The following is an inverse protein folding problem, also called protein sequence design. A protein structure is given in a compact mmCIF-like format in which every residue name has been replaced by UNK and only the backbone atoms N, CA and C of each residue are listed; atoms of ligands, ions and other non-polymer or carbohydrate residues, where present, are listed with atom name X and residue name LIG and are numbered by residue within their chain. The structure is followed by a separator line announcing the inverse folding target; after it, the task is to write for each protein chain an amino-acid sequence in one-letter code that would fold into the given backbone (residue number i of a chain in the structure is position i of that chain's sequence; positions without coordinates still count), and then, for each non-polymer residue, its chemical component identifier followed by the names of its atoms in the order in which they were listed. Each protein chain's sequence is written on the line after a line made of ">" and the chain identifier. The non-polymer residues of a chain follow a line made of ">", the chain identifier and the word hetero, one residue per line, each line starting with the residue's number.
data_IF_044282314464
#
_entry.id   IF_044282314464
#
_cell.length_a   1.000
_cell.length_b   1.000
_cell.length_c   1.000
_cell.angle_alpha   90.00
_cell.angle_beta   90.00
_cell.angle_gamma   90.00
#
_symmetry.space_group_name_H-M   'P 1'
#
loop_
_entity.id
_entity.type
_entity.pdbx_description
1 polymer ?
#
# COMPACT_ATOMS: atom_id res chain seq x y z
N UNK A 1 -28.35 11.48 5.51
CA UNK A 1 -28.56 12.86 5.77
C UNK A 1 -27.31 13.53 6.06
N UNK A 2 -26.32 14.39 5.24
CA UNK A 2 -24.99 15.23 5.38
C UNK A 2 -25.15 16.29 6.07
N UNK A 3 -24.87 15.86 6.78
CA UNK A 3 -24.76 17.59 7.94
C UNK A 3 -23.22 18.83 7.41
N UNK A 4 -23.66 19.58 6.95
CA UNK A 4 -23.52 20.71 6.20
C UNK A 4 -23.47 21.23 7.87
N UNK A 5 -22.08 21.22 8.12
CA UNK A 5 -21.65 22.04 9.53
C UNK A 5 -20.87 22.85 10.06
N UNK A 6 -20.27 23.08 8.42
CA UNK A 6 -19.63 24.51 8.86
C UNK A 6 -19.42 25.32 7.28
N UNK A 7 -19.16 26.50 7.17
CA UNK A 7 -18.98 27.56 6.09
C UNK A 7 -16.91 27.72 6.38
N UNK A 8 -16.58 27.35 5.39
CA UNK A 8 -15.19 27.93 5.39
C UNK A 8 -14.86 29.39 4.23
N UNK A 9 -14.78 30.75 4.99
CA UNK A 9 -14.94 31.44 4.06
C UNK A 9 -16.16 31.95 3.01
N UNK A 10 -17.15 31.65 3.73
CA UNK A 10 -18.67 31.37 3.26
C UNK A 10 -18.90 30.36 2.38
N UNK A 11 -17.88 29.44 2.04
CA UNK A 11 -18.06 28.32 1.07
C UNK A 11 -18.38 27.04 2.09
N UNK A 12 -19.64 26.73 1.78
CA UNK A 12 -20.19 24.86 2.53
C UNK A 12 -19.19 24.34 2.42
N UNK A 13 -18.86 23.48 3.86
CA UNK A 13 -18.04 22.06 3.98
C UNK A 13 -18.98 20.91 4.19
N UNK A 14 -18.51 19.90 3.21
CA UNK A 14 -19.27 18.96 3.37
C UNK A 14 -18.45 18.00 4.02
N UNK A 15 -18.62 17.32 4.80
CA UNK A 15 -17.68 15.93 5.69
C UNK A 15 -18.35 14.56 4.94
N UNK A 16 -17.13 13.69 4.42
CA UNK A 16 -17.05 12.57 3.90
C UNK A 16 -16.52 11.82 4.69
N UNK A 17 -17.06 10.42 4.99
CA UNK A 17 -16.11 9.37 5.60
C UNK A 17 -15.24 8.84 4.58
N UNK A 18 -14.33 8.70 5.34
CA UNK A 18 -12.83 8.25 5.03
C UNK A 18 -13.07 6.78 3.90
N UNK A 19 -13.55 6.02 4.63
CA UNK A 19 -13.70 4.87 3.80
C UNK A 19 -14.81 4.79 2.95
N UNK A 20 -15.64 5.72 2.68
CA UNK A 20 -16.94 5.75 1.39
C UNK A 20 -15.66 6.48 0.28
N UNK A 21 -14.90 7.62 0.61
CA UNK A 21 -13.67 8.22 -0.15
C UNK A 21 -13.27 7.27 -0.82
N UNK A 22 -12.51 7.01 -0.23
CA UNK A 22 -11.30 5.32 -0.55
C UNK A 22 -12.60 4.40 -1.92
N UNK A 23 -13.65 4.14 -1.37
CA UNK A 23 -14.54 3.02 -2.17
C UNK A 23 -15.18 4.06 -3.64
N UNK A 24 -15.58 5.04 -3.50
CA UNK A 24 -15.78 5.63 -4.33
C UNK A 24 -14.89 6.40 -5.07
N UNK A 25 -13.43 6.39 -4.49
CA UNK A 25 -12.04 7.12 -5.56
C UNK A 25 -11.79 6.16 -6.21
N UNK A 26 -11.58 4.72 -5.77
CA UNK A 26 -11.10 3.73 -6.86
C UNK A 26 -12.16 3.35 -7.84
N UNK A 27 -13.54 3.63 -7.31
CA UNK A 27 -14.28 2.82 -8.54
C UNK A 27 -14.39 3.97 -9.15
N UNK A 28 -14.45 5.38 -9.06
CA UNK A 28 -14.32 6.77 -10.36
C UNK A 28 -13.11 6.40 -10.94
N UNK A 29 -12.06 6.54 -10.40
CA UNK A 29 -10.71 6.33 -11.07
C UNK A 29 -10.37 4.93 -11.96
N UNK A 30 -11.08 3.67 -11.29
CA UNK A 30 -10.54 3.04 -12.25
C UNK A 30 -11.98 2.53 -13.26
N UNK A 31 -13.15 2.75 -12.92
CA UNK A 31 -14.02 2.61 -13.66
C UNK A 31 -14.63 1.21 -13.48
N UNK A 32 -14.61 1.05 -11.81
CA UNK A 32 -14.85 -0.37 -11.80
C UNK A 32 -16.28 -0.52 -11.96
N UNK A 33 -17.18 -1.57 -12.65
CA UNK A 33 -18.22 -2.08 -12.61
C UNK A 33 -18.82 -3.46 -12.05
N UNK A 34 -17.70 -3.77 -11.37
CA UNK A 34 -18.21 -5.49 -10.84
C UNK A 34 -18.61 -4.90 -9.34
N UNK A 35 -19.89 -5.56 -8.74
CA UNK A 35 -20.65 -5.00 -7.32
C UNK A 35 -19.86 -5.81 -6.30
N UNK A 36 -18.93 -6.40 -6.38
CA UNK A 36 -17.71 -6.87 -5.37
C UNK A 36 -16.28 -6.46 -5.51
N UNK A 37 -15.60 -5.64 -4.84
CA UNK A 37 -13.70 -5.18 -5.41
C UNK A 37 -13.45 -4.74 -3.70
N UNK A 38 -11.89 -4.79 -3.92
CA UNK A 38 -11.15 -4.46 -3.16
C UNK A 38 -10.07 -3.11 -2.95
N UNK A 39 -10.60 -2.00 -2.47
CA UNK A 39 -9.80 -1.08 -2.78
C UNK A 39 -8.91 -0.45 -1.28
N UNK A 40 -7.43 -0.61 -1.42
CA UNK A 40 -6.62 -0.48 -0.51
C UNK A 40 -5.74 1.10 -1.03
N UNK A 41 -6.22 1.73 0.18
CA UNK A 41 -5.92 3.28 0.12
C UNK A 41 -4.09 3.23 1.06
N UNK A 42 -3.30 3.10 0.28
CA UNK A 42 -1.84 3.08 0.60
C UNK A 42 -1.03 4.76 0.84
N UNK A 43 -1.39 5.52 2.11
CA UNK A 43 -0.96 6.83 2.14
C UNK A 43 0.35 6.81 3.20
N UNK A 44 -0.34 7.68 4.42
CA UNK A 44 0.67 7.38 5.52
C UNK A 44 0.66 6.34 6.79
N UNK A 45 -0.46 5.89 6.34
CA UNK A 45 -1.18 4.01 7.03
C UNK A 45 -1.48 3.84 5.69
N UNK A 46 -2.35 2.21 6.20
CA UNK A 46 -2.57 1.82 5.00
C UNK A 46 -3.88 1.45 5.72
N UNK A 47 -5.57 1.45 5.03
CA UNK A 47 -6.83 1.04 4.89
C UNK A 47 -7.20 0.50 3.20
N UNK A 48 -7.79 -0.73 4.28
CA UNK A 48 -8.66 -1.58 2.99
C UNK A 48 -10.14 -1.72 3.44
N UNK A 49 -10.52 -1.00 2.14
CA UNK A 49 -11.88 -0.78 2.10
C UNK A 49 -12.88 -2.11 1.11
N UNK A 50 -13.61 -2.77 1.53
CA UNK A 50 -14.66 -3.58 0.11
C UNK A 50 -16.15 -2.78 -0.06
N UNK A 51 -15.96 -2.81 -1.28
CA UNK A 51 -17.30 -2.92 -1.47
C UNK A 51 -18.52 -4.31 -2.28
N UNK A 52 -19.80 -3.49 -1.96
CA UNK A 52 -20.88 -4.85 -1.68
C UNK A 52 -21.05 -4.08 -2.45
N UNK A 53 -22.13 -4.16 -4.11
CA UNK A 53 -22.96 -3.57 -4.27
C UNK A 53 -23.29 -1.53 -4.05
N UNK A 54 -22.18 -1.44 -4.09
CA UNK A 54 -21.65 0.18 -3.86
C UNK A 54 -22.31 0.51 -1.76
N UNK A 55 -21.81 -0.21 -1.07
CA UNK A 55 -22.04 -0.79 0.67
C UNK A 55 -20.04 -0.75 0.55
N UNK A 56 -20.21 0.35 1.20
CA UNK A 56 -18.71 0.15 1.62
C UNK A 56 -18.65 -0.09 3.30
N UNK A 57 -17.27 -0.88 3.28
CA UNK A 57 -16.95 -1.68 4.75
C UNK A 57 -15.66 -1.45 4.87
N UNK A 58 -15.24 -0.87 5.46
CA UNK A 58 -13.80 -1.13 6.35
C UNK A 58 -13.38 -2.51 6.78
N UNK A 59 -12.60 -3.38 6.12
CA UNK A 59 -12.00 -4.29 6.20
C UNK A 59 -11.23 -4.33 7.35
N UNK A 60 -9.97 -2.79 8.08
CA UNK A 60 -8.95 -2.83 8.98
C UNK A 60 -8.17 -1.99 7.74
N UNK A 61 -6.58 -2.03 8.93
CA UNK A 61 -5.99 -1.26 8.36
C UNK A 61 -4.38 -1.53 9.43
N UNK A 62 -3.36 -1.25 8.44
CA UNK A 62 -2.37 -1.20 9.48
C UNK A 62 -1.49 0.34 9.63
N UNK A 63 -1.17 0.12 10.60
CA UNK A 63 -0.38 1.99 10.45
C UNK A 63 0.85 1.87 10.00
N UNK A 64 1.03 1.09 9.11
CA UNK A 64 2.00 0.87 8.23
C UNK A 64 2.07 1.00 6.74
N UNK A 65 2.85 2.28 6.30
CA UNK A 65 2.76 3.26 5.22
C UNK A 65 4.32 3.96 4.59
N UNK A 66 3.69 4.99 4.11
CA UNK A 66 4.45 5.99 3.52
C UNK A 66 5.00 6.87 4.88
N UNK A 67 4.28 7.23 5.95
CA UNK A 67 4.91 7.43 7.16
C UNK A 67 5.70 6.78 7.64
N UNK A 68 5.38 5.41 7.84
CA UNK A 68 6.79 4.73 8.81
C UNK A 68 7.73 4.78 7.50
N UNK A 69 7.98 4.40 6.19
CA UNK A 69 8.88 4.34 5.55
C UNK A 69 9.54 5.56 5.24
N UNK A 70 9.06 6.45 5.32
CA UNK A 70 9.57 8.26 5.58
C UNK A 70 10.17 8.27 6.77
N UNK A 71 9.97 8.11 7.70
CA UNK A 71 10.21 7.64 8.88
C UNK A 71 11.45 6.80 9.67
N UNK A 72 11.28 5.68 9.39
CA UNK A 72 12.33 4.74 9.70
C UNK A 72 13.97 5.38 8.29
N UNK A 73 13.69 5.63 7.32
CA UNK A 73 14.08 6.01 6.39
C UNK A 73 15.18 7.20 6.98
N UNK A 74 14.53 8.34 7.33
CA UNK A 74 15.15 9.35 8.00
C UNK A 74 15.85 8.62 8.79
N UNK A 75 15.54 8.31 10.18
CA UNK A 75 16.17 8.02 11.42
C UNK A 75 17.18 6.93 10.86
N UNK A 76 17.41 6.13 10.32
CA UNK A 76 18.62 5.07 9.77
C UNK A 76 19.43 5.60 8.81
N UNK A 77 19.19 6.30 7.93
CA UNK A 77 19.63 7.51 6.49
C UNK A 77 19.68 8.27 6.35
N UNK A 78 19.14 9.49 7.51
CA UNK A 78 18.51 10.61 6.84
C UNK A 78 18.56 11.11 6.10
N UNK A 79 17.41 10.10 5.52
CA UNK A 79 17.29 10.44 3.94
C UNK A 79 15.33 10.77 4.19
N UNK A 80 14.58 12.17 4.17
CA UNK A 80 13.54 11.81 4.51
C UNK A 80 12.68 12.89 2.82
N UNK A 81 13.39 12.51 1.71
CA UNK A 81 12.55 12.51 0.20
C UNK A 81 12.09 11.13 0.04
N UNK A 82 10.96 11.15 -0.23
CA UNK A 82 10.19 9.87 -1.14
C UNK A 82 11.40 9.49 -2.62
N UNK A 83 11.14 10.54 -3.22
CA UNK A 83 11.51 10.35 -4.41
C UNK A 83 13.38 9.89 -4.72
N UNK A 84 14.23 10.56 -3.45
CA UNK A 84 15.81 10.13 -3.26
C UNK A 84 15.55 8.69 -2.76
N UNK A 85 14.48 8.37 -1.61
CA UNK A 85 14.32 7.15 -1.49
C UNK A 85 14.21 5.91 -2.16
N UNK A 86 13.11 6.53 -2.90
CA UNK A 86 12.95 5.23 -4.12
C UNK A 86 13.78 5.21 -5.47
N UNK A 87 14.46 6.32 -5.42
CA UNK A 87 15.78 6.12 -6.79
C UNK A 87 17.18 4.96 -5.71
N UNK A 88 17.24 5.72 -4.62
CA UNK A 88 18.31 4.78 -4.40
C UNK A 88 18.00 3.32 -3.37
N UNK A 89 16.79 3.04 -3.08
CA UNK A 89 16.33 1.56 -2.87
C UNK A 89 16.52 0.69 -4.19
N UNK A 90 16.03 1.29 -5.17
CA UNK A 90 16.15 0.54 -6.74
C UNK A 90 17.12 0.30 -7.06
N UNK A 91 18.24 0.57 -6.57
CA UNK A 91 19.75 0.78 -6.57
C UNK A 91 20.39 -0.43 -5.51
N UNK A 92 19.64 -0.45 -4.31
CA UNK A 92 20.12 -1.02 -3.29
C UNK A 92 19.95 -2.60 -3.62
N UNK A 93 20.57 -3.75 -2.76
CA UNK A 93 20.33 -5.07 -2.95
C UNK A 93 19.93 -5.54 -1.57
N UNK A 94 18.38 -5.87 -1.29
CA UNK A 94 18.07 -6.10 -0.07
C UNK A 94 18.53 -7.25 0.10
N UNK A 95 19.32 -8.57 -0.13
CA UNK A 95 19.71 -9.73 -0.10
C UNK A 95 20.73 -9.55 0.64
N UNK A 96 21.54 -8.54 1.04
CA UNK A 96 22.69 -7.95 1.77
C UNK A 96 21.97 -7.79 3.48
N UNK A 97 20.49 -7.26 3.10
CA UNK A 97 20.49 -7.25 4.81
C UNK A 97 19.06 -8.60 5.07
N UNK A 98 18.85 -9.23 4.22
CA UNK A 98 17.13 -9.93 4.59
C UNK A 98 17.72 -11.12 4.17
N UNK A 99 17.10 -11.81 5.26
CA UNK A 99 17.37 -13.36 4.80
C UNK A 99 16.10 -14.01 3.88
N UNK A 100 15.97 -14.58 2.75
CA UNK A 100 15.51 -15.67 2.15
C UNK A 100 14.89 -16.66 2.38
N UNK A 101 13.81 -17.31 1.61
CA UNK A 101 13.04 -18.54 2.37
C UNK A 101 14.07 -19.43 2.01
N UNK A 102 15.28 -19.42 0.41
CA UNK A 102 15.80 -20.25 -0.27
C UNK A 102 17.04 -20.73 0.08
N UNK A 103 17.55 -19.48 1.63
CA UNK A 103 18.67 -19.46 1.95
C UNK A 103 18.23 -20.52 3.55
N UNK A 104 17.13 -20.13 4.15
CA UNK A 104 17.36 -20.98 4.89
C UNK A 104 16.63 -21.94 5.81
N UNK A 105 15.61 -22.68 4.30
CA UNK A 105 15.23 -24.05 4.24
C UNK A 105 15.72 -24.57 3.62
N UNK A 106 15.82 -25.87 3.57
CA UNK A 106 16.75 -26.75 2.48
C UNK A 106 15.55 -27.63 1.75
N UNK A 107 14.29 -27.58 1.74
CA UNK A 107 13.32 -28.33 1.21
C UNK A 107 12.01 -27.18 1.18
N UNK A 108 12.17 -26.71 0.10
CA UNK A 108 11.21 -25.39 -0.40
C UNK A 108 9.94 -25.32 -0.79
N UNK A 109 9.83 -26.66 -0.97
CA UNK A 109 8.28 -27.33 -1.76
C UNK A 109 7.85 -26.26 -2.12
N UNK A 110 6.38 -25.82 -2.12
CA UNK A 110 5.79 -25.45 -2.65
C UNK A 110 6.31 -23.84 -3.12
N UNK A 111 6.88 -23.66 -1.88
CA UNK A 111 7.64 -21.80 -1.58
C UNK A 111 8.43 -21.21 -2.57
N UNK A 112 8.58 -20.11 -2.80
CA UNK A 112 9.03 -19.60 -3.41
C UNK A 112 10.41 -18.82 -2.72
N UNK A 113 11.67 -19.42 -3.14
CA UNK A 113 12.57 -19.38 -2.50
C UNK A 113 12.74 -17.84 -2.03
N UNK A 114 13.05 -16.65 -3.42
CA UNK A 114 12.88 -15.45 -3.17
C UNK A 114 12.24 -14.51 -1.95
N UNK A 115 11.41 -14.79 -1.52
CA UNK A 115 10.30 -14.47 -0.67
C UNK A 115 10.90 -14.46 0.47
N UNK A 116 11.05 -13.22 1.39
CA UNK A 116 11.41 -12.71 2.52
C UNK A 116 11.35 -13.77 3.77
N UNK A 117 12.27 -14.56 4.44
CA UNK A 117 12.37 -15.18 5.83
C UNK A 117 12.12 -14.26 6.62
N UNK A 118 13.20 -12.71 6.82
CA UNK A 118 13.26 -12.36 7.60
C UNK A 118 13.80 -11.09 7.24
N UNK A 119 13.52 -9.52 7.34
CA UNK A 119 13.88 -8.51 6.90
C UNK A 119 14.84 -8.03 7.84
N UNK A 120 15.95 -7.32 7.57
CA UNK A 120 17.39 -7.26 8.41
C UNK A 120 17.87 -8.10 9.19
N UNK A 121 17.79 -9.19 9.22
CA UNK A 121 18.32 -10.03 10.08
C UNK A 121 19.48 -10.08 10.03
N UNK A 122 20.26 -10.04 8.63
CA UNK A 122 21.54 -10.06 8.29
C UNK A 122 22.89 -9.15 9.04
N UNK A 123 22.16 -7.93 9.59
CA UNK A 123 22.33 -6.48 10.10
C UNK A 123 22.52 -6.55 11.44
N UNK A 124 22.09 -8.01 11.92
CA UNK A 124 22.77 -8.47 13.42
C UNK A 124 24.27 -8.67 13.24
N UNK A 125 24.38 -9.60 12.82
CA UNK A 125 26.12 -10.63 12.69
C UNK A 125 26.83 -9.03 11.34
N UNK A 126 26.54 -8.03 10.80
CA UNK A 126 27.48 -7.21 10.11
C UNK A 126 26.54 -5.58 10.36
N UNK A 127 27.65 -4.92 10.39
CA UNK A 127 27.37 -3.40 11.26
C UNK A 127 27.22 -2.05 10.05
N UNK A 128 27.87 -2.59 8.77
CA UNK A 128 28.55 -2.40 7.98
C UNK A 128 27.66 -2.45 6.40
N UNK A 129 26.31 -1.80 6.02
CA UNK A 129 25.95 -1.91 5.28
C UNK A 129 25.50 -0.45 4.35
N UNK A 130 25.62 -0.14 2.67
CA UNK A 130 24.91 0.46 2.22
C UNK A 130 23.79 1.08 2.66
N UNK A 131 23.42 2.93 2.30
CA UNK A 131 22.00 3.38 2.27
C UNK A 131 21.27 2.77 1.49
N UNK A 132 21.54 2.68 0.32
CA UNK A 132 20.99 1.77 -0.66
C UNK A 132 20.17 0.43 -0.43
N UNK A 133 21.45 -0.26 0.52
CA UNK A 133 20.53 -1.63 0.90
C UNK A 133 19.85 -1.89 1.70
N UNK A 134 19.93 -0.20 2.56
CA UNK A 134 18.96 -0.77 3.91
C UNK A 134 17.65 -0.15 3.38
N UNK A 135 17.48 0.92 2.81
CA UNK A 135 16.84 1.34 1.71
C UNK A 135 15.88 0.43 0.96
N UNK A 136 16.58 -0.75 -0.13
CA UNK A 136 15.83 -1.48 -0.56
C UNK A 136 15.05 -2.65 0.51
N UNK A 137 15.75 -2.62 1.42
CA UNK A 137 15.41 -3.29 2.73
C UNK A 137 13.92 -3.65 3.16
N UNK A 138 14.23 -1.52 3.78
CA UNK A 138 12.78 -1.28 3.94
C UNK A 138 11.67 -1.21 3.01
N UNK A 139 12.06 -0.50 1.69
CA UNK A 139 10.79 -0.65 1.42
C UNK A 139 10.01 -2.26 0.72
N UNK A 140 11.14 -2.67 0.87
CA UNK A 140 10.49 -4.29 0.49
C UNK A 140 9.68 -4.74 1.74
N UNK A 141 10.00 -4.46 2.69
CA UNK A 141 9.15 -4.88 3.87
C UNK A 141 8.10 -4.26 3.86
N UNK A 142 8.36 -2.77 4.05
CA UNK A 142 6.90 -2.03 3.76
C UNK A 142 5.68 -2.79 2.64
N UNK A 143 6.27 -2.78 1.71
CA UNK A 143 5.34 -3.08 0.42
C UNK A 143 5.32 -4.39 0.47
N UNK A 144 5.70 -5.70 1.27
CA UNK A 144 5.30 -6.92 1.71
C UNK A 144 4.25 -6.83 2.86
N UNK A 145 4.16 -6.10 3.41
CA UNK A 145 2.97 -5.96 4.78
C UNK A 145 2.39 -5.36 4.15
N UNK A 146 2.08 -4.51 3.35
CA UNK A 146 0.95 -3.76 2.46
C UNK A 146 0.62 -4.82 1.64
N UNK A 147 1.16 -5.71 0.62
CA UNK A 147 0.87 -6.89 0.45
C UNK A 147 0.51 -7.96 0.61
N UNK A 148 1.02 -8.30 1.83
CA UNK A 148 0.20 -9.13 2.80
C UNK A 148 -1.60 -9.15 3.14
N UNK A 149 -1.87 -7.94 3.66
CA UNK A 149 -2.75 -7.27 3.98
C UNK A 149 -3.43 -7.38 2.91
N UNK A 150 -3.21 -6.98 1.68
CA UNK A 150 -4.18 -6.44 0.49
C UNK A 150 -4.60 -8.00 0.17
N UNK A 151 -3.76 -9.01 -0.42
CA UNK A 151 -3.77 -10.39 -0.88
C UNK A 151 -4.98 -11.53 0.27
N UNK A 152 -4.82 -10.94 1.85
CA UNK A 152 -6.05 -11.61 2.56
C UNK A 152 -7.40 -11.13 2.54
N UNK A 153 -7.35 -9.92 2.58
CA UNK A 153 -8.65 -9.36 2.02
C UNK A 153 -9.09 -9.61 0.59
N UNK A 154 -8.27 -9.59 -0.39
CA UNK A 154 -8.91 -9.81 -1.90
C UNK A 154 -9.30 -11.57 -1.60
N UNK A 155 -8.72 -12.13 -0.85
CA UNK A 155 -9.00 -13.72 -0.42
C UNK A 155 -10.09 -13.91 0.34
N UNK A 156 -10.40 -13.00 1.23
CA UNK A 156 -11.71 -12.86 1.97
C UNK A 156 -13.05 -11.62 1.16
N UNK A 157 -12.99 -11.47 0.53
CA UNK A 157 -13.90 -11.16 -0.03
C UNK A 157 -14.07 -11.79 -1.20
N UNK A 158 -13.29 -12.92 -1.93
CA UNK A 158 -13.22 -13.68 -2.88
C UNK A 158 -13.12 -13.41 -4.09
N UNK A 159 -12.04 -11.90 -4.30
CA UNK A 159 -11.63 -11.39 -5.69
C UNK A 159 -10.46 -11.54 -5.79
N UNK A 160 -10.29 -11.62 -7.02
CA UNK A 160 -8.99 -11.89 -7.95
C UNK A 160 -7.68 -10.60 -8.02
N UNK A 161 -8.48 -9.28 -7.88
CA UNK A 161 -7.68 -8.30 -7.86
C UNK A 161 -7.79 -7.01 -7.08
N UNK A 162 -7.12 -6.08 -6.51
CA UNK A 162 -6.98 -5.20 -5.55
C UNK A 162 -6.89 -3.63 -6.25
N UNK A 163 -7.32 -2.55 -6.04
CA UNK A 163 -7.32 -1.61 -6.58
C UNK A 163 -6.63 -0.49 -5.69
N UNK A 164 -5.76 -0.19 -5.91
CA UNK A 164 -4.42 0.49 -5.03
C UNK A 164 -5.20 2.71 -5.33
N UNK A 165 -4.96 3.25 -4.32
CA UNK A 165 -4.72 4.39 -4.34
C UNK A 165 -3.77 4.61 -3.24
N UNK A 166 -3.48 6.00 -3.21
CA UNK A 166 -2.09 6.62 -2.33
C UNK A 166 -1.23 6.59 -2.91
N UNK A 167 0.04 7.46 -2.56
CA UNK A 167 1.26 8.14 -2.71
C UNK A 167 2.20 6.67 -2.62
N UNK A 168 1.79 5.95 -1.62
CA UNK A 168 3.12 4.87 -0.94
C UNK A 168 3.40 3.82 -2.82
N UNK A 169 1.98 3.98 -3.48
CA UNK A 169 2.22 2.92 -4.67
C UNK A 169 2.97 3.93 -5.54
N UNK A 170 3.42 4.85 -5.70
CA UNK A 170 4.20 5.15 -6.98
C UNK A 170 5.56 5.05 -6.47
N UNK A 171 6.19 5.12 -5.13
CA UNK A 171 7.35 4.35 -5.24
C UNK A 171 7.62 2.98 -5.76
N UNK A 172 8.42 2.81 -7.08
CA UNK A 172 8.67 1.69 -7.39
C UNK A 172 9.05 0.67 -6.78
N UNK A 173 9.91 0.75 -5.62
CA UNK A 173 10.65 0.09 -4.78
C UNK A 173 9.29 -0.59 -3.78
N UNK A 174 8.69 -0.01 -3.92
CA UNK A 174 7.35 -0.83 -2.64
C UNK A 174 6.71 -1.15 -3.41
N UNK A 175 6.38 -0.55 -3.78
CA UNK A 175 5.14 -1.65 -5.51
C UNK A 175 5.97 -2.91 -5.87
N UNK A 176 7.27 -2.96 -6.04
CA UNK A 176 8.11 -4.64 -6.27
C UNK A 176 7.13 -5.27 -5.62
N UNK A 177 7.61 -4.90 -3.51
CA UNK A 177 7.11 -5.70 -2.74
C UNK A 177 5.97 -5.80 -2.83
N UNK A 178 4.22 -5.26 -2.86
CA UNK A 178 3.03 -5.60 -3.04
C UNK A 178 3.07 -6.38 -4.42
N UNK A 179 3.61 -6.17 -5.53
CA UNK A 179 3.06 -7.25 -6.55
C UNK A 179 3.81 -8.69 -6.12
N UNK A 180 4.74 -8.87 -5.81
CA UNK A 180 5.40 -10.22 -5.39
C UNK A 180 4.98 -10.33 -4.29
N UNK A 181 4.09 -9.67 -3.28
CA UNK A 181 3.13 -10.73 -2.63
C UNK A 181 2.10 -10.73 -2.72
N UNK A 182 1.22 -10.25 -3.77
CA UNK A 182 -0.27 -10.85 -4.26
C UNK A 182 0.19 -11.75 -5.15
N UNK A 183 1.09 -12.13 -5.98
CA UNK A 183 1.22 -12.84 -6.77
C UNK A 183 1.27 -14.36 -6.12
N UNK A 184 1.55 -14.76 -4.90
CA UNK A 184 1.43 -15.76 -3.92
C UNK A 184 -0.09 -16.04 -3.93
N UNK A 185 -1.01 -15.47 -4.05
CA UNK A 185 -2.29 -15.48 -4.33
C UNK A 185 -3.03 -15.88 -5.60
N UNK A 186 -2.15 -15.37 -6.42
CA UNK A 186 -2.87 -15.16 -7.45
C UNK A 186 -3.59 -14.14 -7.90
N UNK A 187 -3.37 -12.78 -7.04
CA UNK A 187 -4.00 -11.53 -7.04
C UNK A 187 -3.11 -10.62 -8.07
N UNK A 188 -3.98 -9.86 -8.44
CA UNK A 188 -3.13 -8.92 -9.39
C UNK A 188 -3.97 -7.65 -8.74
N UNK A 189 -2.36 -6.68 -8.53
CA UNK A 189 -2.83 -5.34 -8.07
C UNK A 189 -2.77 -4.20 -9.38
N UNK A 190 -4.02 -3.63 -9.31
CA UNK A 190 -3.85 -2.45 -10.34
C UNK A 190 -3.53 -1.47 -9.82
N UNK A 191 -3.38 -0.42 -10.72
CA UNK A 191 -2.76 1.11 -10.64
C UNK A 191 -2.81 2.17 -11.73
N UNK A 192 -3.75 3.20 -11.52
CA UNK A 192 -3.76 3.98 -12.54
C UNK A 192 -2.78 4.91 -12.25
N UNK A 193 -3.24 5.98 -13.31
CA UNK A 193 -2.43 7.46 -13.47
C UNK A 193 -3.22 8.28 -11.78
N UNK A 194 -2.81 8.91 -11.54
CA UNK A 194 -3.71 10.02 -10.47
C UNK A 194 -4.34 9.39 -9.49
N UNK A 195 -3.43 7.79 -9.41
CA UNK A 195 -4.15 7.26 -7.66
C UNK A 195 -3.83 8.04 -6.63
N UNK A 196 -2.76 8.96 -6.53
CA UNK A 196 -2.26 9.85 -5.22
C UNK A 196 -3.35 10.45 -5.03
N UNK A 197 -4.37 10.91 -5.81
CA UNK A 197 -5.88 11.75 -5.58
C UNK A 197 -6.67 10.98 -5.22
N UNK A 198 -6.66 9.77 -5.42
CA UNK A 198 -7.59 8.42 -5.10
C UNK A 198 -8.89 9.35 -4.50
N UNK A 199 -8.15 9.44 -2.72
CA UNK A 199 -9.02 9.70 -1.76
C UNK A 199 -10.50 11.08 -1.84
N UNK A 200 -9.02 11.69 -2.42
CA UNK A 200 -9.73 13.50 -2.79
C UNK A 200 -11.02 13.31 -3.67
N UNK A 201 -10.77 12.74 -5.09
CA UNK A 201 -11.51 12.01 -5.99
C UNK A 201 -12.63 11.88 -5.47
N UNK A 202 -12.68 10.60 -4.82
CA UNK A 202 -13.24 9.77 -4.54
C UNK A 202 -14.67 11.02 -3.14
N UNK A 203 -13.91 11.84 -2.78
CA UNK A 203 -15.04 12.41 -1.57
C UNK A 203 -15.63 13.63 -2.04
N UNK A 204 -15.65 14.26 -3.57
CA UNK A 204 -15.85 14.58 -4.50
C UNK A 204 -16.70 13.85 -5.24
N UNK A 205 -16.40 12.54 -5.46
CA UNK A 205 -17.35 12.08 -6.55
C UNK A 205 -18.83 11.73 -5.24
N UNK A 206 -18.35 10.79 -4.03
CA UNK A 206 -19.16 10.71 -3.04
C UNK A 206 -20.47 11.85 -2.76
N UNK A 207 -19.36 13.33 -2.90
CA UNK A 207 -20.82 14.40 -2.49
C UNK A 207 -21.56 14.87 -3.58
N UNK A 208 -20.83 14.95 -4.70
CA UNK A 208 -22.26 14.70 -5.57
C UNK A 208 -23.05 14.08 -5.80
N UNK A 209 -23.03 12.83 -6.00
CA UNK A 209 -24.00 11.93 -5.72
C UNK A 209 -24.82 11.64 -4.25
N UNK A 210 -24.72 12.43 -3.89
CA UNK A 210 -25.40 12.37 -2.58
C UNK A 210 -26.18 13.98 -1.42
N UNK A 211 -25.52 14.99 -3.01
CA UNK A 211 -26.68 16.27 -3.19
C UNK A 211 -27.52 16.35 -3.48
#
# INVERSE_FOLDING_TARGET
>A
MMYLCDLYNNVPVIKVNEVKAIGCGAKNLYEIEEASYVAISAGTGTACVACNDNVFSHLGGISVGGGTLLGLSNLITNINSADKLDKMALEGNRKNLDALIGEVVNDIGSLYPDITASNFVKSVDNTSHSNEDILASLSNMIGEVIGTISYLNALLMNVDKVYFVGRVTLLESVKKGIDKRLSLANISGIYKENREFGNALGAIAYAKENN
#
